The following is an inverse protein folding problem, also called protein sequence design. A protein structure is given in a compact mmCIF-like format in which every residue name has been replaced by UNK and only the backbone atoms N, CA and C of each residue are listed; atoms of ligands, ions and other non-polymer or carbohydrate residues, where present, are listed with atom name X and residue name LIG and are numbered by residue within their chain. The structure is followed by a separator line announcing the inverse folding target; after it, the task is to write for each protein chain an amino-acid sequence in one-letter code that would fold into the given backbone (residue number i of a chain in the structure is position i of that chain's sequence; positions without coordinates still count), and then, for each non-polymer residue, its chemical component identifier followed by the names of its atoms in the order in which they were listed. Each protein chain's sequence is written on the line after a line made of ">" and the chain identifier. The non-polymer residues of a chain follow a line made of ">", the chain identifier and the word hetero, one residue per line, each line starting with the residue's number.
data_IF_110560751782
#
_entry.id   IF_110560751782
#
_cell.length_a   1.000
_cell.length_b   1.000
_cell.length_c   1.000
_cell.angle_alpha   90.00
_cell.angle_beta   90.00
_cell.angle_gamma   90.00
#
_symmetry.space_group_name_H-M   'P 1'
#
loop_
_entity.id
_entity.type
_entity.pdbx_description
1 polymer ?
#
# COMPACT_ATOMS: atom_id res chain seq x y z
N UNK A 1 -17.44 -1.29 32.55
CA UNK A 1 -16.49 -0.41 31.56
C UNK A 1 -15.24 -0.80 31.20
N UNK A 2 -14.75 -1.39 31.75
CA UNK A 2 -13.13 -1.77 31.79
C UNK A 2 -12.84 -2.85 30.74
N UNK A 3 -14.21 -3.73 30.12
CA UNK A 3 -14.08 -4.72 29.35
C UNK A 3 -14.03 -4.18 28.41
N UNK A 4 -14.84 -3.12 27.91
CA UNK A 4 -15.25 -2.31 26.81
C UNK A 4 -13.48 -1.27 26.16
N UNK A 5 -13.62 -0.71 27.00
CA UNK A 5 -11.77 -0.15 26.76
C UNK A 5 -10.70 -1.02 26.03
N UNK A 6 -10.69 -2.40 26.65
CA UNK A 6 -9.52 -3.44 26.09
C UNK A 6 -10.11 -3.43 24.67
N UNK A 7 -11.75 -3.92 24.45
CA UNK A 7 -12.36 -4.59 23.22
C UNK A 7 -11.93 -2.85 22.18
N UNK A 8 -11.69 -1.91 22.70
CA UNK A 8 -11.39 -1.03 21.69
C UNK A 8 -10.10 -0.74 21.57
N UNK A 9 -9.25 -0.85 22.42
CA UNK A 9 -7.51 -1.07 22.42
C UNK A 9 -7.45 -1.74 21.31
N UNK A 10 -7.68 -3.36 21.61
CA UNK A 10 -7.27 -4.42 20.39
C UNK A 10 -7.97 -4.16 19.44
N UNK A 11 -8.96 -3.34 18.69
CA UNK A 11 -9.37 -3.32 17.58
C UNK A 11 -8.80 -2.35 17.19
N UNK A 12 -8.06 -0.88 17.60
CA UNK A 12 -7.24 -0.13 16.96
C UNK A 12 -5.91 -0.44 16.91
N UNK A 13 -5.24 -1.80 18.04
CA UNK A 13 -3.94 -1.81 17.47
C UNK A 13 -4.15 -2.97 15.86
N UNK A 14 -5.02 -3.77 15.92
CA UNK A 14 -5.60 -4.53 14.69
C UNK A 14 -5.16 -3.90 13.94
N UNK A 15 -5.99 -2.84 13.68
CA UNK A 15 -6.63 -1.43 12.48
C UNK A 15 -4.95 -1.10 12.23
N UNK A 16 -3.85 -1.06 13.26
CA UNK A 16 -2.85 -0.23 12.77
C UNK A 16 -1.73 -0.89 12.56
N UNK A 17 -2.08 -2.44 12.62
CA UNK A 17 -0.83 -3.73 11.99
C UNK A 17 -1.43 -3.52 10.63
N UNK A 18 -2.82 -4.19 10.16
CA UNK A 18 -3.56 -4.13 9.14
C UNK A 18 -2.96 -3.09 8.10
N UNK A 19 -3.09 -1.39 8.20
CA UNK A 19 -2.52 -0.65 7.58
C UNK A 19 -1.52 -0.52 7.11
N UNK A 20 -0.30 -1.07 8.35
CA UNK A 20 0.91 -0.90 8.12
C UNK A 20 1.56 -1.77 7.19
N UNK A 21 0.58 -3.33 7.18
CA UNK A 21 0.81 -4.32 5.89
C UNK A 21 0.66 -3.64 4.57
N UNK A 22 -0.54 -3.03 4.49
CA UNK A 22 -1.18 -2.95 3.26
C UNK A 22 -0.28 -1.76 2.51
N UNK A 23 0.04 -0.97 3.62
CA UNK A 23 0.98 0.55 3.23
C UNK A 23 2.09 0.05 2.52
N UNK A 24 2.94 -0.94 3.19
CA UNK A 24 4.14 -1.48 2.42
C UNK A 24 3.84 -1.83 0.99
N UNK A 25 2.95 -2.64 1.18
CA UNK A 25 2.14 -3.39 -0.69
C UNK A 25 2.56 -1.79 -1.53
N UNK A 26 1.78 -0.75 -1.16
CA UNK A 26 2.16 0.27 -2.18
C UNK A 26 4.04 0.68 -2.72
N UNK A 27 4.82 0.76 -2.20
CA UNK A 27 5.29 0.58 -2.21
C UNK A 27 6.52 -0.30 -2.88
N UNK A 28 5.63 -1.76 -2.82
CA UNK A 28 6.39 -3.29 -3.34
C UNK A 28 6.91 -3.25 -4.56
N UNK A 29 5.74 -2.33 -5.38
CA UNK A 29 5.92 -2.50 -7.22
C UNK A 29 6.09 -0.67 -7.43
N UNK A 30 7.57 -0.82 -7.97
CA UNK A 30 7.62 1.21 -8.37
C UNK A 30 6.68 1.18 -9.13
N UNK A 31 5.50 2.20 -8.86
CA UNK A 31 5.01 2.83 -9.33
C UNK A 31 5.76 4.03 -10.80
N UNK A 32 5.11 4.13 -12.18
CA UNK A 32 5.64 4.96 -13.01
C UNK A 32 6.04 6.11 -12.08
N UNK A 33 7.32 7.16 -12.34
CA UNK A 33 6.90 8.71 -11.28
C UNK A 33 7.62 9.35 -12.05
N UNK A 34 7.44 8.84 -13.66
CA UNK A 34 7.65 10.39 -14.67
C UNK A 34 7.37 9.98 -16.28
N UNK A 35 7.13 11.20 -16.76
CA UNK A 35 7.17 10.56 -18.79
C UNK A 35 8.22 10.40 -19.13
N UNK A 36 7.59 8.81 -19.38
CA UNK A 36 8.84 8.05 -19.73
C UNK A 36 9.24 6.34 -19.07
N UNK A 37 8.54 6.29 -17.85
CA UNK A 37 8.49 5.21 -17.14
C UNK A 37 7.68 4.01 -18.10
N UNK A 38 8.39 2.89 -18.20
CA UNK A 38 7.21 2.01 -18.68
C UNK A 38 6.67 1.53 -17.98
N UNK A 39 5.73 0.52 -18.14
CA UNK A 39 4.38 -0.22 -17.39
C UNK A 39 5.05 -1.75 -18.28
N UNK A 40 4.93 -2.51 -17.24
CA UNK A 40 5.06 -4.31 -17.68
C UNK A 40 6.25 -4.93 -17.35
N UNK A 41 6.04 -6.35 -17.90
CA UNK A 41 7.66 -7.22 -17.96
C UNK A 41 8.63 -6.49 -18.26
N UNK A 42 10.08 -6.87 -17.98
CA UNK A 42 11.20 -6.59 -18.62
C UNK A 42 10.71 -6.57 -20.00
N UNK A 43 10.27 -7.66 -20.80
CA UNK A 43 10.29 -7.68 -22.50
C UNK A 43 9.38 -7.19 -22.78
N UNK A 44 8.33 -6.04 -22.13
CA UNK A 44 7.57 -5.37 -22.83
C UNK A 44 7.09 -3.96 -22.29
N UNK A 45 8.16 -2.95 -22.77
CA UNK A 45 7.71 -1.67 -22.36
C UNK A 45 6.69 -0.99 -22.92
N UNK A 46 5.58 -0.43 -22.33
CA UNK A 46 4.53 0.28 -22.75
C UNK A 46 4.51 1.67 -22.03
N UNK A 47 4.57 2.95 -22.38
CA UNK A 47 4.90 4.20 -21.80
C UNK A 47 3.60 4.37 -20.87
N UNK A 48 4.13 4.87 -20.07
CA UNK A 48 2.76 5.45 -18.79
C UNK A 48 1.80 6.20 -19.41
N UNK A 49 0.63 6.19 -19.85
CA UNK A 49 -0.34 7.02 -20.00
C UNK A 49 -1.01 7.99 -19.05
N UNK A 50 -0.44 9.11 -19.12
CA UNK A 50 -0.92 10.01 -17.89
C UNK A 50 0.16 11.14 -17.19
N UNK A 51 1.42 11.06 -17.75
CA UNK A 51 2.11 12.03 -16.98
C UNK A 51 1.95 13.33 -18.09
#
# INVERSE_FOLDING_TARGET
>A
MKSRIITYIVRAALCAVATAAISGCANLHPQPNGPGDCVGPPDYCVPFFGS
#
